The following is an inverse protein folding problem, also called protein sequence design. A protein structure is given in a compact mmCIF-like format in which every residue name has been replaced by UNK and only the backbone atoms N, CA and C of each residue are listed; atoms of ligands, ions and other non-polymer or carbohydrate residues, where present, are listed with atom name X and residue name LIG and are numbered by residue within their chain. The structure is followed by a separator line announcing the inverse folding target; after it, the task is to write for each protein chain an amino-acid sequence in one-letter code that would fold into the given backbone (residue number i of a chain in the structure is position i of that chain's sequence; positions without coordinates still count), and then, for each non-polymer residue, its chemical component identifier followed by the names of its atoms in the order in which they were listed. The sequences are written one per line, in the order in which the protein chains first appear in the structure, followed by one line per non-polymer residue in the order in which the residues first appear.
data_IF_718493944903
#
_entry.id   IF_718493944903
#
_cell.length_a   1.000
_cell.length_b   1.000
_cell.length_c   1.000
_cell.angle_alpha   90.00
_cell.angle_beta   90.00
_cell.angle_gamma   90.00
#
_symmetry.space_group_name_H-M   'P 1'
#
loop_
_entity.id
_entity.type
_entity.pdbx_description
1 polymer ?
#
# COMPACT_ATOMS: atom_id res chain seq x y z
N UNK A 1 -6.95 -15.27 -17.77
CA UNK A 1 -7.39 -14.41 -17.02
C UNK A 1 -6.18 -13.50 -17.70
N UNK A 2 -6.18 -12.07 -17.70
CA UNK A 2 -4.94 -10.99 -17.76
C UNK A 2 -3.91 -11.72 -16.50
N UNK A 3 -2.52 -10.83 -16.93
CA UNK A 3 -1.87 -11.39 -15.92
C UNK A 3 -1.66 -10.16 -15.27
N UNK A 4 -1.46 -10.44 -13.87
CA UNK A 4 -1.02 -9.10 -12.79
C UNK A 4 -0.15 -8.10 -13.04
N UNK A 5 -0.50 -6.96 -12.78
CA UNK A 5 0.06 -5.91 -12.95
C UNK A 5 1.10 -5.24 -11.42
N UNK A 6 1.96 -5.54 -11.21
CA UNK A 6 2.87 -5.16 -10.82
C UNK A 6 3.74 -4.07 -10.73
N UNK A 7 3.66 -3.22 -9.42
CA UNK A 7 4.22 -1.90 -9.24
C UNK A 7 5.41 -2.29 -7.80
N UNK A 8 6.48 -1.70 -8.21
CA UNK A 8 7.27 -2.17 -7.14
C UNK A 8 8.38 -0.19 -6.98
N UNK A 9 8.53 -0.04 -5.86
CA UNK A 9 9.64 0.94 -5.13
C UNK A 9 10.70 0.82 -4.38
N UNK A 10 11.95 0.98 -4.83
CA UNK A 10 13.12 -0.08 -4.38
C UNK A 10 13.77 1.52 -3.72
N UNK A 11 14.40 1.51 -2.46
CA UNK A 11 15.83 2.38 -2.03
C UNK A 11 15.17 3.76 -2.00
N UNK A 12 14.15 4.62 -1.50
CA UNK A 12 14.06 5.91 -1.93
C UNK A 12 13.70 6.20 -0.44
N UNK A 13 14.54 7.73 -0.07
CA UNK A 13 14.90 8.02 0.76
C UNK A 13 13.19 9.34 1.23
N UNK A 14 13.06 8.87 2.20
CA UNK A 14 11.65 9.74 1.99
C UNK A 14 12.21 10.70 3.73
N UNK A 15 11.78 12.12 3.52
CA UNK A 15 12.13 13.16 4.49
C UNK A 15 10.48 13.04 5.55
N UNK A 16 10.74 13.04 6.92
CA UNK A 16 9.73 13.28 7.98
C UNK A 16 8.86 14.13 7.46
N UNK A 17 7.62 13.39 7.72
CA UNK A 17 6.09 14.11 7.42
C UNK A 17 5.67 13.98 5.55
N UNK A 18 6.65 13.26 4.54
CA UNK A 18 6.76 12.97 3.56
C UNK A 18 6.30 11.82 2.98
N UNK A 19 5.53 11.65 1.68
CA UNK A 19 4.44 10.18 1.50
C UNK A 19 5.57 9.75 -0.05
N UNK A 20 5.55 8.51 -0.31
CA UNK A 20 5.91 7.81 -1.84
C UNK A 20 4.66 7.10 -1.97
N UNK A 21 4.52 7.33 -2.93
CA UNK A 21 3.59 6.66 -3.90
C UNK A 21 3.93 5.09 -4.42
N UNK A 22 3.79 4.58 -4.21
CA UNK A 22 4.33 2.58 -4.73
C UNK A 22 3.22 2.95 -6.01
N UNK A 23 1.41 3.01 -5.75
CA UNK A 23 1.23 3.32 -7.21
C UNK A 23 0.14 4.46 -7.39
N UNK A 24 -0.08 4.73 -8.64
CA UNK A 24 -0.99 5.80 -9.26
C UNK A 24 -1.46 4.83 -10.45
N UNK A 25 -2.84 4.76 -10.11
CA UNK A 25 -3.97 4.78 -11.55
C UNK A 25 -4.88 5.84 -11.34
N UNK A 26 -4.78 6.57 -12.51
CA UNK A 26 -5.32 7.51 -12.75
C UNK A 26 -6.81 7.53 -13.29
N UNK A 27 -6.90 6.34 -13.80
CA UNK A 27 -8.02 6.31 -14.58
C UNK A 27 -7.92 4.41 -14.72
N UNK A 28 -9.08 3.47 -14.27
CA UNK A 28 -8.95 2.22 -14.65
C UNK A 28 -9.69 1.56 -13.84
N UNK A 29 -9.87 0.03 -14.23
CA UNK A 29 -10.84 -0.60 -12.73
C UNK A 29 -9.57 -1.61 -12.63
N UNK A 30 -9.94 -3.06 -11.17
CA UNK A 30 -8.98 -4.13 -11.04
C UNK A 30 -9.26 -3.72 -9.40
N UNK A 31 -8.46 -4.84 -8.77
CA UNK A 31 -8.66 -5.60 -7.35
C UNK A 31 -6.77 -5.53 -7.31
N UNK A 32 -6.77 -4.90 -5.69
CA UNK A 32 -5.83 -4.36 -5.31
C UNK A 32 -5.22 -6.16 -4.51
N UNK A 33 -4.74 -7.02 -4.59
CA UNK A 33 -4.50 -8.29 -4.08
C UNK A 33 -3.17 -8.22 -3.17
N UNK A 34 -2.50 -7.44 -2.90
CA UNK A 34 -1.28 -7.30 -2.40
C UNK A 34 -0.87 -6.18 -2.13
N UNK A 35 -0.43 -5.91 -0.97
CA UNK A 35 0.34 -4.84 -0.42
C UNK A 35 1.97 -4.98 0.17
N UNK A 36 2.60 -5.22 -0.28
CA UNK A 36 3.91 -5.30 0.60
C UNK A 36 5.14 -4.42 1.12
N UNK A 37 5.70 -3.69 1.87
CA UNK A 37 6.45 -2.92 1.97
C UNK A 37 7.67 -3.16 2.93
N UNK A 38 8.74 -2.48 2.70
CA UNK A 38 10.08 -2.65 3.47
C UNK A 38 10.99 -1.35 3.92
N UNK A 39 11.12 -1.00 5.14
CA UNK A 39 11.28 0.34 5.69
C UNK A 39 12.35 0.25 6.90
N UNK A 40 13.21 0.85 7.12
CA UNK A 40 14.60 1.48 8.04
C UNK A 40 13.91 1.97 9.45
N UNK A 41 12.28 1.66 9.20
CA UNK A 41 11.83 2.57 10.72
C UNK A 41 10.00 2.00 10.69
N UNK A 42 9.87 1.14 11.95
CA UNK A 42 8.28 0.85 11.91
C UNK A 42 7.78 2.49 12.11
N UNK A 43 7.98 3.33 12.12
CA UNK A 43 7.21 4.64 11.71
C UNK A 43 6.54 5.17 10.14
N UNK A 44 6.91 3.85 9.10
CA UNK A 44 6.11 4.00 8.27
C UNK A 44 4.71 3.60 8.17
N UNK A 45 3.88 4.64 7.71
CA UNK A 45 2.29 4.38 7.43
C UNK A 45 2.00 3.99 5.87
N UNK A 46 1.05 2.94 6.21
CA UNK A 46 0.82 2.90 4.91
C UNK A 46 -0.42 3.21 4.63
N UNK A 47 -1.10 4.07 3.48
CA UNK A 47 -2.62 4.69 2.85
C UNK A 47 -2.84 4.09 1.63
N UNK A 48 -3.83 3.93 1.55
CA UNK A 48 -4.94 3.50 0.32
C UNK A 48 -5.20 5.03 -0.01
N UNK A 49 -5.74 4.92 -1.70
CA UNK A 49 -7.17 5.95 -1.84
C UNK A 49 -7.57 5.34 -2.82
N UNK A 50 -8.99 4.65 -3.16
CA UNK A 50 -9.83 3.69 -3.82
C UNK A 50 -10.84 4.60 -4.10
N UNK A 51 -10.83 4.93 -5.53
CA UNK A 51 -12.26 6.03 -6.22
C UNK A 51 -12.60 7.49 -5.62
N UNK A 52 -11.22 7.92 -5.18
CA UNK A 52 -11.22 9.26 -4.41
C UNK A 52 -11.50 8.55 -2.80
N UNK A 53 -12.08 7.62 -2.13
CA UNK A 53 -12.03 7.26 -0.77
C UNK A 53 -11.07 7.11 -0.17
N UNK A 54 -9.88 7.94 0.23
CA UNK A 54 -8.90 7.62 1.48
C UNK A 54 -9.30 6.72 2.71
N UNK A 55 -8.47 5.83 3.05
CA UNK A 55 -8.22 5.05 4.41
C UNK A 55 -7.24 4.47 4.26
N UNK A 56 -6.48 4.43 5.98
CA UNK A 56 -5.27 4.04 6.96
C UNK A 56 -5.46 2.78 6.93
N UNK A 57 -4.83 2.25 6.00
CA UNK A 57 -4.43 0.41 6.00
C UNK A 57 -4.10 0.03 7.80
N UNK A 58 -3.34 0.56 8.59
CA UNK A 58 -3.32 0.93 9.83
C UNK A 58 -4.35 0.62 10.92
N UNK A 59 -5.45 1.27 10.93
CA UNK A 59 -6.46 1.52 11.88
C UNK A 59 -7.00 0.71 11.84
N UNK A 60 -7.38 -0.09 13.44
CA UNK A 60 -8.32 -0.53 13.63
C UNK A 60 -9.44 -0.49 13.50
N UNK A 61 -9.86 0.65 13.13
CA UNK A 61 -11.30 1.03 12.34
C UNK A 61 -11.36 0.16 11.05
N UNK A 62 -10.24 0.37 10.05
CA UNK A 62 -10.11 -0.05 9.09
C UNK A 62 -10.33 -1.82 9.24
N UNK A 63 -9.23 -2.04 9.98
CA UNK A 63 -8.78 -3.66 9.73
C UNK A 63 -10.78 -4.34 10.23
N UNK A 64 -11.23 -4.07 11.65
CA UNK A 64 -12.62 -4.01 11.81
C UNK A 64 -13.56 -4.19 10.64
N UNK A 65 -13.69 -3.06 9.82
CA UNK A 65 -14.66 -2.84 8.63
C UNK A 65 -14.41 -3.62 7.58
N UNK A 66 -12.80 -4.11 7.17
CA UNK A 66 -13.05 -4.87 5.94
C UNK A 66 -12.62 -6.10 6.03
N UNK A 67 -12.36 -6.95 7.43
CA UNK A 67 -12.36 -8.17 7.96
C UNK A 67 -13.53 -8.90 7.79
N UNK A 68 -14.67 -7.94 7.33
CA UNK A 68 -16.07 -8.67 7.71
C UNK A 68 -16.28 -7.85 6.19
N UNK A 69 -16.22 -7.35 5.42
CA UNK A 69 -17.24 -6.30 4.00
C UNK A 69 -15.72 -6.12 2.93
N UNK A 70 -14.53 -6.51 2.72
CA UNK A 70 -13.86 -5.90 1.83
C UNK A 70 -12.10 -6.70 1.86
N UNK A 71 -12.02 -8.11 2.52
CA UNK A 71 -11.39 -9.05 1.86
C UNK A 71 -10.12 -9.10 2.30
N UNK A 72 -9.53 -8.07 3.98
CA UNK A 72 -8.22 -8.16 4.09
C UNK A 72 -8.34 -9.73 4.51
N UNK A 73 -7.57 -10.42 3.93
CA UNK A 73 -6.86 -12.23 4.38
C UNK A 73 -6.01 -12.46 5.52
N UNK A 74 -4.96 -11.49 5.14
CA UNK A 74 -3.97 -12.04 5.99
C UNK A 74 -2.94 -10.72 5.68
N UNK A 75 -2.23 -10.00 7.60
CA UNK A 75 -1.42 -8.71 7.54
C UNK A 75 -0.50 -9.93 8.55
N UNK A 76 0.78 -9.83 7.79
CA UNK A 76 1.90 -9.66 8.53
C UNK A 76 3.13 -8.50 8.60
N UNK A 77 3.26 -8.81 10.31
CA UNK A 77 4.40 -7.39 10.22
C UNK A 77 5.69 -8.39 10.78
N UNK A 78 6.65 -7.33 10.11
CA UNK A 78 8.07 -7.95 10.23
C UNK A 78 8.72 -7.06 10.91
N UNK A 79 9.47 -6.92 12.29
CA UNK A 79 10.48 -6.30 12.74
C UNK A 79 11.65 -6.96 13.19
N UNK A 80 12.80 -6.50 12.52
CA UNK A 80 13.60 -6.83 13.45
C UNK A 80 14.01 -5.67 14.40
N UNK A 81 14.86 -5.95 15.62
CA UNK A 81 14.62 -5.12 16.61
C UNK A 81 15.32 -3.11 16.38
N UNK A 82 16.14 -2.92 15.48
CA UNK A 82 16.39 -1.90 15.34
C UNK A 82 16.92 -1.34 13.82
N UNK A 83 16.41 -2.35 12.52
CA UNK A 83 17.18 -2.02 11.51
C UNK A 83 16.23 -1.73 10.13
N UNK A 84 15.33 -3.19 9.88
CA UNK A 84 13.97 -3.21 9.41
C UNK A 84 12.68 -3.33 10.14
N UNK A 85 12.02 -2.72 9.47
CA UNK A 85 10.21 -2.85 9.49
C UNK A 85 9.53 -3.29 8.29
N UNK A 86 8.70 -4.41 8.07
CA UNK A 86 8.05 -4.07 7.30
C UNK A 86 6.85 -4.60 7.23
N UNK A 87 5.67 -4.61 6.22
CA UNK A 87 4.82 -5.16 6.31
C UNK A 87 4.21 -5.91 4.50
N UNK A 88 2.84 -7.19 5.06
CA UNK A 88 2.72 -7.43 3.82
C UNK A 88 0.98 -7.56 3.96
N UNK A 89 0.23 -7.18 3.41
CA UNK A 89 -0.87 -7.56 3.29
C UNK A 89 -1.49 -8.18 2.08
N UNK A 90 -1.89 -9.11 2.80
CA UNK A 90 -3.12 -10.03 1.21
C UNK A 90 -4.11 -9.81 1.90
N UNK A 91 -4.84 -8.84 0.79
CA UNK A 91 -5.75 -8.05 0.29
C UNK A 91 -6.95 -8.27 -0.60
N UNK A 92 -8.44 -7.89 -0.62
CA UNK A 92 -9.10 -8.00 -2.03
C UNK A 92 -9.76 -6.59 -2.38
N UNK A 93 -9.16 -5.39 -2.65
CA UNK A 93 -9.67 -4.58 -2.63
C UNK A 93 -9.92 -4.01 -4.32
N UNK A 94 -10.72 -3.84 -4.60
CA UNK A 94 -11.48 -3.60 -5.97
C UNK A 94 -11.90 -1.99 -5.91
N UNK A 95 -11.41 -1.64 -7.16
CA UNK A 95 -11.35 -0.24 -7.26
C UNK A 95 -11.87 0.00 -9.03
N UNK A 96 -12.75 0.49 -8.41
CA UNK A 96 -13.63 0.83 -10.50
C UNK A 96 -12.96 2.16 -11.54
N UNK A 97 -12.60 3.16 -10.59
CA UNK A 97 -11.91 4.57 -11.33
C UNK A 97 -10.82 4.48 -10.97
N UNK A 98 -10.34 4.17 -9.82
CA UNK A 98 -8.71 4.98 -9.73
C UNK A 98 -8.06 4.34 -8.34
N UNK A 99 -7.11 4.32 -8.29
CA UNK A 99 -6.42 4.06 -7.21
C UNK A 99 -4.98 4.75 -6.61
N UNK A 100 -4.67 4.92 -5.71
CA UNK A 100 -3.36 4.78 -5.46
C UNK A 100 -2.78 4.33 -3.87
N UNK A 101 -1.62 4.22 -3.71
CA UNK A 101 -1.07 3.22 -2.72
C UNK A 101 0.56 4.20 -2.36
N UNK A 102 0.07 4.70 -1.23
CA UNK A 102 1.59 5.27 -0.73
C UNK A 102 1.74 5.41 0.71
N UNK A 103 3.00 4.87 1.27
CA UNK A 103 3.53 5.10 2.34
C UNK A 103 3.90 6.58 2.61
N UNK A 104 3.83 7.38 4.17
CA UNK A 104 4.76 7.84 5.05
C UNK A 104 5.36 8.02 6.29
N UNK A 105 6.53 8.32 5.59
CA UNK A 105 7.27 8.56 6.89
C UNK A 105 7.01 9.13 8.08
N UNK A 106 6.39 8.92 9.13
CA UNK A 106 6.00 8.89 10.29
C UNK A 106 7.27 9.32 11.05
N UNK A 107 8.42 9.81 10.68
CA UNK A 107 9.23 9.43 11.62
C UNK A 107 9.50 11.27 11.98
N UNK A 108 10.57 11.49 12.70
CA UNK A 108 10.98 12.74 12.78
C UNK A 108 12.41 13.47 12.08
N UNK A 109 12.85 12.31 11.28
CA UNK A 109 14.06 12.28 10.35
C UNK A 109 13.83 11.89 9.15
N UNK A 110 14.82 11.99 8.17
CA UNK A 110 14.49 11.01 7.09
C UNK A 110 14.86 9.46 7.07
N UNK A 111 14.31 8.92 6.60
CA UNK A 111 13.92 6.97 6.27
C UNK A 111 14.11 6.98 5.37
N UNK A 112 14.03 5.63 5.03
CA UNK A 112 14.26 4.55 3.50
C UNK A 112 13.54 4.11 3.30
N UNK A 113 12.39 4.15 2.61
CA UNK A 113 11.44 3.12 2.02
C UNK A 113 12.45 2.13 1.36
N UNK A 114 12.84 0.95 1.86
CA UNK A 114 14.09 -0.34 1.31
C UNK A 114 13.57 -0.73 0.00
N UNK A 115 12.13 -1.40 -0.04
CA UNK A 115 11.18 -2.13 -0.95
C UNK A 115 10.00 -1.56 -0.91
N UNK A 116 9.20 -1.86 -1.93
CA UNK A 116 7.83 -1.37 -1.79
C UNK A 116 6.84 -2.07 -2.92
N UNK A 117 6.01 -2.88 -2.84
CA UNK A 117 5.54 -4.09 -3.54
C UNK A 117 3.80 -3.66 -3.65
N UNK A 118 3.02 -3.61 -4.91
CA UNK A 118 1.68 -3.82 -5.21
C UNK A 118 1.44 -4.51 -6.28
N UNK A 119 0.46 -5.21 -6.33
CA UNK A 119 0.05 -6.68 -7.03
C UNK A 119 -1.55 -5.93 -7.25
N UNK A 120 -1.63 -6.07 -8.77
CA UNK A 120 -3.44 -5.49 -9.07
C UNK A 120 -3.53 -6.42 -10.66
N UNK A 121 -4.62 -7.90 -9.94
CA UNK A 121 -5.37 -8.37 -10.52
C UNK A 121 -6.30 -7.68 -11.61
N UNK A 122 -6.69 -8.77 -12.52
CA UNK A 122 -8.00 -7.98 -13.30
C UNK A 122 -7.97 -6.74 -13.69
N UNK A 123 -6.60 -6.11 -13.96
CA UNK A 123 -6.73 -4.47 -14.09
C UNK A 123 -6.60 -4.66 -15.76
N UNK A 124 -7.65 -3.21 -15.62
CA UNK A 124 -8.10 -2.82 -17.08
C UNK A 124 -8.02 -1.20 -16.74
N UNK A 125 -7.16 -0.87 -17.79
CA UNK A 125 -6.45 0.84 -18.28
C UNK A 125 -8.12 1.29 -18.59
N UNK A 126 -8.12 2.46 -17.83
CA UNK A 126 -9.23 3.50 -18.51
C UNK A 126 -8.24 4.29 -19.22
N UNK A 127 -9.18 5.12 -20.06
CA UNK A 127 -8.94 6.46 -20.85
C UNK A 127 -9.57 7.73 -20.56
N UNK A 128 -8.76 8.54 -19.83
CA UNK A 128 -8.90 9.87 -20.46
C UNK A 128 -10.21 10.30 -20.39
#
# INVERSE_FOLDING_TARGET
MPAPKVYTKENVDVEAEKSVKLVEIPYGSGDITLISFLANSPKFKLYVKIDGKEEDLESPEFYNSLALEKGIVYKHYYSDAESKYGMTSEIEIHFDKSAEVWVVNKDTTKKTLIAGIVVIENFCEGKE
#
